data_IF_685268016169
#
_entry.id   IF_685268016169
#
_cell.length_a   1.000
_cell.length_b   1.000
_cell.length_c   1.000
_cell.angle_alpha   90.00
_cell.angle_beta   90.00
_cell.angle_gamma   90.00
#
_symmetry.space_group_name_H-M   'P 1'
#
loop_
_entity.id
_entity.type
_entity.pdbx_description
1 polymer ?
#
# COMPACT_ATOMS: atom_id res chain seq x y z
N UNK A 1 -20.72 14.83 6.49
CA UNK A 1 -19.15 14.80 5.97
C UNK A 1 -18.44 13.53 6.15
N UNK A 2 -18.43 13.17 4.87
CA UNK A 2 -17.66 11.42 5.09
C UNK A 2 -16.16 11.72 5.25
N UNK A 3 -15.88 10.24 6.22
CA UNK A 3 -14.48 10.10 6.24
C UNK A 3 -13.86 9.33 5.68
N UNK A 4 -12.89 10.07 4.79
CA UNK A 4 -12.37 8.77 3.56
C UNK A 4 -11.63 7.97 3.68
N UNK A 5 -11.10 8.47 5.05
CA UNK A 5 -10.24 6.88 5.49
C UNK A 5 -11.01 5.86 6.34
N UNK A 6 -11.74 6.28 7.12
CA UNK A 6 -12.92 5.00 7.40
C UNK A 6 -13.59 4.19 6.28
N UNK A 7 -14.02 5.03 4.91
CA UNK A 7 -14.71 4.78 3.89
C UNK A 7 -13.74 3.80 3.23
N UNK A 8 -12.23 4.34 2.82
CA UNK A 8 -11.46 3.54 2.11
C UNK A 8 -11.29 1.95 2.99
N UNK A 9 -11.60 2.13 4.07
CA UNK A 9 -11.27 0.73 5.17
C UNK A 9 -12.30 0.12 5.17
N UNK A 10 -14.04 0.54 5.49
CA UNK A 10 -14.97 -0.20 5.20
C UNK A 10 -14.80 -1.21 3.73
N UNK A 11 -14.64 0.07 2.58
CA UNK A 11 -14.26 -1.01 1.34
C UNK A 11 -13.31 -1.99 1.18
N UNK A 12 -12.48 -1.99 1.87
CA UNK A 12 -11.09 -2.57 2.03
C UNK A 12 -11.41 -3.92 2.87
N UNK A 13 -12.32 -3.74 3.96
CA UNK A 13 -12.66 -4.73 4.55
C UNK A 13 -14.10 -5.93 4.27
N UNK A 14 -14.59 -4.99 2.97
CA UNK A 14 -15.81 -5.46 1.93
C UNK A 14 -14.71 -6.43 0.71
N UNK A 15 -13.64 -6.51 0.36
CA UNK A 15 -12.87 -7.14 -0.41
C UNK A 15 -12.44 -6.28 -1.74
N UNK A 16 -12.83 -4.86 -1.21
CA UNK A 16 -12.69 -3.50 -2.42
C UNK A 16 -11.50 -3.16 -2.55
N UNK A 17 -10.46 -3.63 -3.66
CA UNK A 17 -9.30 -2.79 -3.49
C UNK A 17 -9.32 -1.26 -4.21
N UNK A 18 -8.88 -0.51 -3.90
CA UNK A 18 -8.36 0.42 -4.73
C UNK A 18 -7.08 1.09 -4.79
N UNK A 19 -6.39 1.69 -6.02
CA UNK A 19 -5.47 1.77 -6.26
C UNK A 19 -4.84 3.01 -7.25
N UNK A 20 -4.23 3.97 -7.27
CA UNK A 20 -3.77 4.89 -8.14
C UNK A 20 -2.88 4.60 -9.14
N UNK A 21 -3.57 4.73 -10.37
CA UNK A 21 -2.49 4.16 -11.63
C UNK A 21 -2.58 5.66 -12.70
N UNK A 22 -1.12 6.34 -11.81
CA UNK A 22 -1.40 7.78 -12.46
C UNK A 22 -2.30 8.59 -11.65
N UNK A 23 -2.88 9.25 -12.73
CA UNK A 23 -4.31 10.31 -12.47
C UNK A 23 -5.22 9.56 -12.54
N UNK A 24 -5.45 7.60 -12.70
CA UNK A 24 -6.75 7.27 -12.77
C UNK A 24 -6.97 6.42 -11.18
N UNK A 25 -8.01 5.96 -10.79
CA UNK A 25 -8.33 5.29 -9.70
C UNK A 25 -9.06 4.32 -10.40
N UNK A 26 -7.81 3.04 -9.74
CA UNK A 26 -8.51 1.53 -10.25
C UNK A 26 -8.89 0.79 -8.85
N UNK A 27 -9.82 -0.17 -9.16
CA UNK A 27 -10.45 -0.99 -8.35
C UNK A 27 -10.45 -2.24 -8.71
N UNK A 28 -10.54 -3.07 -8.00
CA UNK A 28 -11.41 -4.65 -8.08
C UNK A 28 -12.08 -4.57 -6.93
N UNK A 29 -13.03 -5.64 -7.16
CA UNK A 29 -14.55 -5.81 -5.53
C UNK A 29 -15.09 -7.14 -6.32
N UNK A 30 -15.55 -7.84 -5.31
CA UNK A 30 -16.30 -8.87 -5.81
C UNK A 30 -17.56 -8.28 -6.41
N UNK A 31 -18.37 -9.32 -7.71
CA UNK A 31 -19.13 -8.74 -8.44
C UNK A 31 -20.44 -8.12 -7.58
N UNK A 32 -20.57 -8.13 -6.25
CA UNK A 32 -22.04 -8.11 -5.53
C UNK A 32 -21.56 -7.01 -4.84
N UNK A 33 -20.50 -6.45 -4.64
CA UNK A 33 -20.23 -5.12 -3.55
C UNK A 33 -20.28 -3.57 -3.98
N UNK A 34 -19.74 -3.44 -5.27
CA UNK A 34 -19.75 -2.24 -6.05
C UNK A 34 -21.32 -1.87 -6.09
N UNK A 35 -21.98 -1.25 -5.24
CA UNK A 35 -23.53 -0.74 -5.73
C UNK A 35 -23.34 0.54 -6.48
N UNK A 36 -24.67 1.30 -7.15
CA UNK A 36 -24.70 2.33 -7.92
C UNK A 36 -24.35 3.49 -7.15
N UNK A 37 -24.77 3.15 -5.81
CA UNK A 37 -24.56 4.11 -4.26
C UNK A 37 -23.18 4.81 -4.10
N UNK A 38 -22.11 3.21 -4.31
CA UNK A 38 -20.41 3.33 -3.72
C UNK A 38 -19.76 4.24 -4.69
N UNK A 39 -20.35 3.65 -6.62
CA UNK A 39 -19.90 4.47 -7.45
C UNK A 39 -20.22 5.54 -7.67
N UNK A 40 -21.25 6.37 -7.05
CA UNK A 40 -21.59 7.69 -7.24
C UNK A 40 -20.50 8.07 -5.58
N UNK A 41 -20.44 7.55 -4.67
CA UNK A 41 -19.74 8.01 -3.76
C UNK A 41 -18.47 8.39 -3.95
N UNK A 42 -17.43 7.32 -4.74
CA UNK A 42 -16.35 7.41 -5.37
C UNK A 42 -15.80 7.95 -6.41
N UNK A 43 -17.05 8.56 -7.24
CA UNK A 43 -16.65 9.32 -8.23
C UNK A 43 -16.59 10.98 -7.53
N UNK A 44 -17.77 11.24 -6.80
CA UNK A 44 -18.04 12.01 -6.29
C UNK A 44 -16.57 13.15 -5.64
N UNK A 45 -15.43 11.60 -4.81
CA UNK A 45 -14.47 12.07 -4.15
C UNK A 45 -13.57 12.15 -4.60
N UNK A 46 -13.34 11.44 -5.65
CA UNK A 46 -12.41 10.62 -6.68
C UNK A 46 -11.05 11.26 -6.84
N UNK A 47 -10.81 12.63 -6.69
CA UNK A 47 -9.20 13.81 -6.61
C UNK A 47 -9.00 13.51 -4.92
N UNK A 48 -9.80 13.39 -4.13
CA UNK A 48 -9.36 13.15 -2.36
C UNK A 48 -9.13 11.73 -2.33
N UNK A 49 -9.86 10.69 -2.91
CA UNK A 49 -9.45 9.48 -2.87
C UNK A 49 -7.41 9.33 -3.15
N UNK A 50 -7.76 9.93 -4.54
CA UNK A 50 -6.48 9.40 -5.50
C UNK A 50 -5.15 10.05 -4.65
N UNK A 51 -5.56 11.31 -3.84
CA UNK A 51 -4.59 12.21 -3.14
C UNK A 51 -4.30 11.28 -1.84
N UNK A 52 -5.21 10.90 -0.88
CA UNK A 52 -4.85 10.11 -0.20
C UNK A 52 -4.06 8.47 -0.07
N UNK A 53 -4.28 8.11 -1.28
CA UNK A 53 -4.06 6.76 -1.93
C UNK A 53 -2.14 6.74 -1.97
N UNK A 54 -1.85 8.34 -2.39
CA UNK A 54 -0.71 8.88 -3.25
C UNK A 54 0.30 8.81 -1.48
N UNK A 55 -0.43 9.52 -1.48
CA UNK A 55 0.35 9.89 0.39
C UNK A 55 0.53 8.76 1.35
N UNK A 56 -0.51 7.93 1.14
CA UNK A 56 -0.10 6.36 1.91
C UNK A 56 0.90 5.39 1.02
N UNK A 57 1.07 5.26 -0.56
CA UNK A 57 1.93 5.06 -0.71
C UNK A 57 3.17 5.56 -0.46
N UNK A 58 3.38 6.94 -0.76
CA UNK A 58 4.97 7.15 -0.01
C UNK A 58 5.22 7.13 0.84
N UNK A 59 4.28 6.63 1.81
CA UNK A 59 4.75 6.58 3.20
C UNK A 59 5.30 5.38 3.49
N UNK A 60 6.54 5.65 4.68
CA UNK A 60 6.99 4.58 4.82
C UNK A 60 6.63 3.11 5.35
N UNK A 61 6.15 2.33 4.86
CA UNK A 61 5.18 1.06 5.29
C UNK A 61 6.23 0.55 6.26
N UNK A 62 5.91 -0.65 7.73
CA UNK A 62 6.75 -1.98 7.91
C UNK A 62 5.68 -2.57 7.17
N UNK A 63 7.14 -3.68 6.31
CA UNK A 63 6.79 -4.93 5.65
C UNK A 63 8.07 -5.91 6.77
N UNK A 64 7.39 -6.92 6.60
CA UNK A 64 8.51 -7.60 7.34
C UNK A 64 9.81 -8.16 5.94
N UNK A 65 10.86 -8.29 6.60
CA UNK A 65 11.80 -8.72 5.77
C UNK A 65 11.78 -9.86 4.36
N UNK A 66 11.97 -9.54 3.82
CA UNK A 66 12.29 -11.09 2.53
C UNK A 66 13.15 -12.20 3.32
N UNK A 67 12.63 -13.34 2.82
CA UNK A 67 13.81 -14.41 3.18
C UNK A 67 15.32 -14.35 2.82
N UNK A 68 15.38 -13.73 2.39
CA UNK A 68 16.67 -13.00 1.60
C UNK A 68 17.67 -11.73 2.61
N UNK A 69 16.86 -10.55 2.95
CA UNK A 69 17.24 -9.69 3.79
C UNK A 69 17.28 -10.31 5.56
N UNK A 70 16.10 -11.55 6.10
CA UNK A 70 16.44 -12.43 7.05
C UNK A 70 17.80 -13.02 7.30
N UNK A 71 18.01 -13.56 6.06
CA UNK A 71 19.15 -14.55 5.50
C UNK A 71 20.34 -13.39 6.22
N UNK A 72 20.41 -12.37 5.47
CA UNK A 72 21.79 -11.38 5.49
C UNK A 72 21.39 -10.53 6.57
N UNK A 73 20.38 -10.35 7.40
CA UNK A 73 20.35 -10.16 8.60
C UNK A 73 21.07 -11.06 9.87
N UNK A 74 20.86 -12.36 9.37
CA UNK A 74 21.25 -13.18 10.39
C UNK A 74 22.82 -13.35 10.31
N UNK A 75 23.61 -13.29 9.09
CA UNK A 75 24.83 -13.31 8.77
C UNK A 75 25.79 -11.67 9.86
N UNK A 76 24.80 -10.66 9.41
CA UNK A 76 25.47 -9.95 10.30
C UNK A 76 25.41 -9.79 11.48
N UNK A 77 24.42 -10.37 12.09
CA UNK A 77 24.65 -11.05 13.80
C UNK A 77 25.60 -11.34 13.95
N UNK A 78 26.06 -12.91 13.47
CA UNK A 78 26.87 -13.22 13.79
C UNK A 78 28.32 -13.02 13.64
N UNK A 79 28.29 -11.83 12.38
CA UNK A 79 29.98 -11.14 12.45
C UNK A 79 29.87 -9.74 11.72
N UNK A 80 29.49 -9.01 12.63
CA UNK A 80 28.94 -7.61 12.14
C UNK A 80 29.88 -6.93 11.48
N UNK A 81 31.81 -7.51 11.78
CA UNK A 81 32.66 -5.99 11.23
C UNK A 81 33.10 -7.29 9.94
N UNK A 82 32.47 -7.77 9.33
CA UNK A 82 32.51 -9.03 8.57
C UNK A 82 31.82 -8.30 7.08
N UNK A 83 32.79 -7.71 5.94
CA UNK A 83 32.64 -7.12 4.80
C UNK A 83 32.13 -8.22 3.44
N UNK A 84 32.04 -9.53 4.27
CA UNK A 84 31.57 -10.60 2.76
C UNK A 84 30.75 -10.39 2.10
N UNK A 85 29.29 -9.60 2.47
CA UNK A 85 28.32 -9.16 1.93
C UNK A 85 27.75 -8.48 1.49
N UNK A 86 28.84 -7.32 1.94
CA UNK A 86 29.17 -5.27 1.10
C UNK A 86 30.15 -5.20 0.10
N UNK A 87 28.91 -4.69 -0.81
CA UNK A 87 29.99 -3.98 -2.06
C UNK A 87 30.13 -2.60 -1.35
N UNK A 88 31.59 -1.86 -1.66
CA UNK A 88 32.26 -0.72 -1.33
C UNK A 88 31.44 -0.07 -2.48
N UNK A 89 31.13 0.81 -2.23
CA UNK A 89 30.52 2.20 -3.57
C UNK A 89 32.05 3.02 -3.54
N UNK A 90 32.47 3.44 -4.62
CA UNK A 90 33.60 4.72 -4.59
C UNK A 90 32.79 5.66 -3.98
#
# INVERSE_FOLDING_TARGET
MINLVEFIEELSTQGVELWADGDRLRYRSPQHVLTQALSTSIKQNKAEILQLLRDRAEAPGTYPLSHGQQALWFVHQNAKDSAAYNIAVP
#
